data_IF_034359076928
#
_entry.id   IF_034359076928
#
_cell.length_a   1.000
_cell.length_b   1.000
_cell.length_c   1.000
_cell.angle_alpha   90.00
_cell.angle_beta   90.00
_cell.angle_gamma   90.00
#
_symmetry.space_group_name_H-M   'P 1'
#
loop_
_entity.id
_entity.type
_entity.pdbx_description
1 polymer ?
#
# COMPACT_ATOMS: atom_id res chain seq x y z
N UNK A 1 -22.60 -6.62 5.59
CA UNK A 1 -21.29 -5.91 5.08
C UNK A 1 -20.74 -6.77 5.99
N UNK A 2 -19.62 -7.28 5.26
CA UNK A 2 -17.84 -7.29 6.18
C UNK A 2 -17.82 -6.37 6.06
N UNK A 3 -17.10 -6.25 7.52
CA UNK A 3 -15.50 -5.25 8.13
C UNK A 3 -15.12 -5.98 8.57
N UNK A 4 -13.55 -5.48 7.94
CA UNK A 4 -12.33 -6.19 8.33
C UNK A 4 -12.05 -5.38 9.90
N UNK A 5 -11.74 -6.33 10.73
CA UNK A 5 -11.01 -5.78 12.06
C UNK A 5 -9.35 -5.40 11.37
N UNK A 6 -9.19 -4.37 12.72
CA UNK A 6 -7.65 -3.73 12.64
C UNK A 6 -7.06 -5.51 12.58
N UNK A 7 -6.90 -6.75 13.65
CA UNK A 7 -6.24 -7.41 13.24
C UNK A 7 -6.26 -7.87 12.21
N UNK A 8 -6.77 -7.67 11.57
CA UNK A 8 -6.95 -8.54 9.88
C UNK A 8 -6.54 -7.60 9.43
N UNK A 9 -6.81 -6.51 9.29
CA UNK A 9 -5.74 -5.12 8.42
C UNK A 9 -4.49 -5.37 8.81
N UNK A 10 -4.07 -5.42 10.00
CA UNK A 10 -2.08 -5.25 10.49
C UNK A 10 -1.75 -7.31 9.93
N UNK A 11 -2.58 -7.80 10.05
CA UNK A 11 -2.05 -8.75 8.89
C UNK A 11 -1.78 -8.92 7.68
N UNK A 12 -2.64 -8.20 6.85
CA UNK A 12 -2.31 -7.69 5.89
C UNK A 12 -1.63 -7.01 5.77
N UNK A 13 -1.13 -6.34 6.54
CA UNK A 13 -0.07 -4.88 5.91
C UNK A 13 1.46 -5.55 6.72
N UNK A 14 1.21 -6.50 7.56
CA UNK A 14 2.67 -7.36 7.71
C UNK A 14 2.79 -8.64 7.02
N UNK A 15 1.94 -8.84 5.76
CA UNK A 15 2.46 -9.77 4.29
C UNK A 15 3.00 -8.56 3.53
N UNK A 16 2.30 -8.06 3.24
CA UNK A 16 3.32 -7.13 2.58
C UNK A 16 4.70 -6.32 2.85
N UNK A 17 4.85 -6.11 4.37
CA UNK A 17 6.44 -5.28 4.83
C UNK A 17 7.02 -6.81 4.79
N UNK A 18 7.04 -8.08 4.99
CA UNK A 18 7.20 -9.15 5.02
C UNK A 18 7.98 -9.50 3.66
N UNK A 19 6.71 -9.22 2.65
CA UNK A 19 7.71 -10.07 1.07
C UNK A 19 8.57 -8.62 0.99
N UNK A 20 8.28 -7.42 0.78
CA UNK A 20 9.04 -6.53 0.06
C UNK A 20 10.29 -6.60 0.86
N UNK A 21 10.32 -6.72 2.62
CA UNK A 21 11.77 -6.96 2.83
C UNK A 21 12.79 -8.12 2.59
N UNK A 22 12.13 -9.20 1.62
CA UNK A 22 13.13 -10.00 1.22
C UNK A 22 13.55 -9.78 -0.11
N UNK A 23 12.69 -8.55 -1.04
CA UNK A 23 13.40 -8.05 -2.67
C UNK A 23 14.51 -7.20 -2.48
N UNK A 24 15.31 -7.09 -3.09
CA UNK A 24 16.62 -5.88 -3.60
C UNK A 24 15.76 -5.00 -4.28
N UNK A 25 15.01 -5.08 -4.35
CA UNK A 25 14.50 -3.93 -5.88
C UNK A 25 12.68 -4.15 -5.50
N UNK A 26 12.22 -3.41 -5.48
CA UNK A 26 10.78 -2.64 -5.33
C UNK A 26 10.56 -1.36 -6.19
N UNK A 27 9.33 -1.87 -7.41
CA UNK A 27 9.33 -0.18 -8.11
C UNK A 27 7.93 -0.67 -7.96
N UNK A 28 6.71 0.84 -7.53
CA UNK A 28 5.10 0.51 -7.32
C UNK A 28 4.72 1.14 -8.47
N UNK A 29 3.63 0.72 -8.96
CA UNK A 29 2.71 2.20 -9.83
C UNK A 29 0.96 1.57 -9.23
N UNK A 30 0.41 2.63 -9.61
CA UNK A 30 -1.26 2.44 -9.70
C UNK A 30 -1.40 1.90 -10.74
N UNK A 31 -2.24 0.40 -10.38
CA UNK A 31 -2.39 0.03 -12.22
C UNK A 31 -4.19 -0.05 -11.74
N UNK A 32 -4.98 0.19 -10.80
CA UNK A 32 -6.15 0.57 -10.62
C UNK A 32 -6.85 1.50 -9.94
N UNK A 33 -7.85 2.64 -10.03
CA UNK A 33 -8.23 3.91 -8.90
C UNK A 33 -9.80 4.14 -10.03
N UNK A 34 -10.37 3.81 -9.44
CA UNK A 34 -11.91 3.72 -9.02
C UNK A 34 -12.68 3.83 -7.18
N UNK A 35 -14.40 4.27 -7.71
CA UNK A 35 -14.66 4.04 -6.46
C UNK A 35 -14.75 2.65 -5.47
N UNK A 36 -14.37 1.65 -6.98
CA UNK A 36 -14.57 0.58 -5.85
C UNK A 36 -13.78 -0.57 -5.22
N UNK A 37 -12.21 0.57 -5.79
CA UNK A 37 -10.60 -0.15 -5.21
C UNK A 37 -9.65 0.70 -5.86
N UNK A 38 -8.57 0.84 -4.81
CA UNK A 38 -7.34 1.11 -5.26
C UNK A 38 -6.34 -0.22 -5.26
N UNK A 39 -5.69 -0.23 -6.63
CA UNK A 39 -4.41 -1.10 -6.54
C UNK A 39 -3.06 -0.67 -6.71
N UNK A 40 -2.17 -0.51 -5.64
CA UNK A 40 -0.69 -0.71 -5.91
C UNK A 40 -0.15 -1.79 -6.27
N UNK A 41 0.09 -1.79 -7.73
CA UNK A 41 1.04 -3.54 -7.74
C UNK A 41 2.88 -3.01 -7.89
N UNK A 42 3.29 -4.18 -7.53
CA UNK A 42 4.69 -3.54 -7.35
C UNK A 42 5.79 -5.01 -8.37
N UNK A 43 6.92 -4.35 -9.05
CA UNK A 43 7.83 -5.62 -9.61
C UNK A 43 8.68 -5.40 -9.23
N UNK A 44 9.51 -6.04 -8.86
CA UNK A 44 10.93 -6.27 -8.34
C UNK A 44 11.90 -6.13 -9.27
N UNK A 45 11.55 -5.83 -10.69
CA UNK A 45 12.78 -5.58 -12.30
C UNK A 45 11.81 -4.92 -12.92
N UNK A 46 12.16 -3.71 -13.44
CA UNK A 46 11.29 -2.78 -14.68
C UNK A 46 11.48 -3.38 -15.39
N UNK A 47 12.29 -4.07 -16.26
CA UNK A 47 12.54 -4.91 -17.36
C UNK A 47 11.68 -6.28 -17.33
N UNK A 48 10.67 -6.76 -16.31
CA UNK A 48 10.00 -7.54 -15.99
C UNK A 48 8.50 -7.10 -16.39
N UNK A 49 7.67 -7.71 -17.38
CA UNK A 49 6.16 -7.43 -17.48
C UNK A 49 5.11 -7.61 -16.83
N UNK A 50 5.67 -8.30 -15.59
CA UNK A 50 4.92 -9.08 -14.30
C UNK A 50 4.99 -8.49 -12.93
N UNK A 51 3.69 -8.32 -12.19
CA UNK A 51 3.81 -7.53 -11.38
C UNK A 51 4.40 -8.76 -10.30
N UNK A 52 4.80 -8.80 -8.87
CA UNK A 52 5.29 -9.77 -7.79
C UNK A 52 4.43 -9.62 -6.66
N UNK A 53 3.90 -8.29 -6.60
CA UNK A 53 2.86 -8.23 -5.53
C UNK A 53 1.85 -7.38 -5.97
N UNK A 54 0.29 -7.57 -5.50
CA UNK A 54 -0.32 -6.38 -5.87
C UNK A 54 -1.24 -6.13 -3.87
N UNK A 55 -1.50 -4.63 -4.13
CA UNK A 55 -2.22 -4.60 -2.66
C UNK A 55 -3.48 -4.26 -2.87
N UNK A 56 -4.30 -4.55 -2.75
CA UNK A 56 -5.44 -4.14 -2.99
C UNK A 56 -6.41 -3.36 -1.67
N UNK A 57 -6.90 -2.01 -2.01
CA UNK A 57 -7.62 -1.65 -1.22
C UNK A 57 -8.97 -1.55 -1.83
N UNK A 58 -10.10 -1.84 -0.71
CA UNK A 58 -11.20 -1.57 -1.12
C UNK A 58 -12.15 -0.90 -0.60
N UNK A 59 -13.55 -0.46 -0.94
CA UNK A 59 -14.05 0.67 -0.54
C UNK A 59 -13.58 1.77 -0.41
N UNK A 60 -12.53 2.53 -1.42
CA UNK A 60 -11.61 3.46 -0.62
C UNK A 60 -12.53 4.69 -0.71
N UNK A 61 -12.51 6.18 0.03
CA UNK A 61 -12.98 7.28 0.18
C UNK A 61 -11.94 7.90 -0.26
N UNK A 62 -10.58 7.97 -0.07
CA UNK A 62 -9.47 9.06 -0.34
C UNK A 62 -8.20 8.45 -0.76
N UNK A 63 -7.81 9.07 -1.81
CA UNK A 63 -6.48 8.54 -2.36
C UNK A 63 -5.60 9.90 -2.18
N UNK A 64 -4.64 10.15 -1.60
CA UNK A 64 -3.18 10.72 -2.12
C UNK A 64 -1.64 10.21 -2.74
N UNK A 65 -1.24 10.22 -3.65
CA UNK A 65 -0.13 9.58 -4.39
C UNK A 65 0.09 9.92 -5.54
N UNK A 66 1.18 9.29 -5.73
CA UNK A 66 2.15 9.68 -7.34
C UNK A 66 1.31 8.80 -8.11
N UNK A 67 2.02 8.57 -9.25
CA UNK A 67 1.37 7.22 -10.19
C UNK A 67 2.27 5.89 -10.16
N UNK A 68 3.39 6.46 -9.66
CA UNK A 68 4.89 5.45 -9.84
C UNK A 68 6.10 5.81 -8.97
N UNK A 69 6.49 4.67 -7.92
CA UNK A 69 7.31 5.43 -7.36
C UNK A 69 8.29 4.14 -6.86
N UNK A 70 9.20 4.48 -6.83
CA UNK A 70 10.54 3.41 -5.81
C UNK A 70 10.49 3.29 -4.55
N UNK A 71 10.09 2.16 -3.74
CA UNK A 71 10.57 1.85 -2.61
C UNK A 71 11.50 1.29 -1.48
N UNK A 72 12.18 1.68 -0.53
CA UNK A 72 13.22 1.64 0.18
C UNK A 72 12.58 0.01 0.93
N UNK A 73 13.41 -1.25 0.35
CA UNK A 73 12.72 -2.36 0.77
C UNK A 73 13.27 -2.76 1.91
N UNK A 74 14.53 -2.00 2.57
CA UNK A 74 15.30 -2.03 3.76
C UNK A 74 14.51 -1.44 5.37
N UNK A 75 12.96 -0.88 5.15
CA UNK A 75 12.26 -0.48 5.45
C UNK A 75 10.88 -1.22 5.46
N UNK A 76 9.93 -1.07 6.76
CA UNK A 76 8.85 -1.37 5.97
C UNK A 76 8.08 -0.21 5.25
N UNK A 77 7.44 -0.91 4.65
CA UNK A 77 7.12 -0.10 3.26
C UNK A 77 5.33 0.60 3.55
N UNK A 78 4.96 0.10 4.23
CA UNK A 78 3.47 0.83 4.82
C UNK A 78 2.82 0.48 6.21
N UNK A 79 2.70 1.35 6.65
CA UNK A 79 1.98 1.04 8.02
C UNK A 79 0.05 1.41 8.41
N UNK A 80 -0.26 1.42 9.11
CA UNK A 80 -1.39 2.11 9.88
C UNK A 80 -0.83 3.83 10.02
N UNK A 81 -1.90 4.74 10.00
CA UNK A 81 -1.48 6.05 10.41
C UNK A 81 -1.80 6.04 12.61
N UNK A 82 -0.95 6.59 13.21
CA UNK A 82 -1.60 6.36 14.34
C UNK A 82 -3.02 7.38 14.52
N UNK A 83 -3.25 7.50 15.63
CA UNK A 83 -4.45 7.87 15.79
C UNK A 83 -4.55 9.67 16.12
N UNK A 84 -3.23 10.41 16.16
CA UNK A 84 -2.74 11.73 15.55
C UNK A 84 -2.65 12.14 14.44
N UNK A 85 -2.41 11.39 13.69
CA UNK A 85 -2.54 11.51 12.14
C UNK A 85 -3.47 11.06 11.08
N UNK A 86 -4.52 9.94 12.05
CA UNK A 86 -5.72 9.86 11.13
C UNK A 86 -6.42 11.14 11.74
N UNK A 87 -6.14 11.63 13.18
CA UNK A 87 -7.08 12.65 13.19
C UNK A 87 -6.67 13.98 12.13
N UNK A 88 -5.71 13.97 12.08
CA UNK A 88 -4.95 15.57 11.11
C UNK A 88 -5.86 14.90 10.23
N UNK A 89 -4.92 13.90 9.46
CA UNK A 89 -6.08 13.75 7.98
C UNK A 89 -7.21 13.24 7.91
N UNK A 90 -7.94 13.04 8.49
CA UNK A 90 -9.23 12.99 8.41
C UNK A 90 -10.05 14.28 8.62
N UNK A 91 -9.00 15.52 9.32
CA UNK A 91 -10.00 16.42 9.79
C UNK A 91 -9.44 17.76 7.92
N UNK A 92 -8.22 17.68 7.57
CA UNK A 92 -7.56 17.81 6.71
C UNK A 92 -8.40 17.43 5.16
N UNK A 93 -8.67 16.52 5.03
CA UNK A 93 -9.13 16.27 3.88
C UNK A 93 -10.40 15.50 3.89
N UNK A 94 -11.49 16.27 5.35
CA UNK A 94 -12.64 15.89 5.20
C UNK A 94 -12.74 14.24 4.92
N UNK A 95 -12.45 13.23 5.35
CA UNK A 95 -12.55 12.24 5.11
C UNK A 95 -13.52 11.54 5.82
N UNK A 96 -14.40 10.47 5.14
CA UNK A 96 -15.38 9.86 6.31
C UNK A 96 -15.20 9.37 7.16
N UNK A 97 -16.41 9.18 8.42
CA UNK A 97 -15.75 8.15 9.41
C UNK A 97 -15.39 6.41 9.21
N UNK A 98 -14.68 6.03 9.45
CA UNK A 98 -14.86 4.44 9.50
C UNK A 98 -14.19 3.44 8.30
N UNK A 99 -12.96 4.51 7.83
CA UNK A 99 -12.33 4.43 6.95
C UNK A 99 -10.47 4.32 7.95
N UNK A 100 -9.92 3.15 7.43
CA UNK A 100 -8.81 3.21 7.52
C UNK A 100 -7.75 3.76 7.21
N UNK A 101 -6.71 4.33 7.80
CA UNK A 101 -5.61 5.33 7.03
C UNK A 101 -4.32 4.37 6.51
N UNK A 102 -4.06 4.76 5.40
CA UNK A 102 -2.70 3.28 5.49
C UNK A 102 -1.77 4.87 4.55
N UNK A 103 -0.54 4.32 4.96
CA UNK A 103 0.67 5.55 4.75
C UNK A 103 1.39 3.81 4.14
N UNK A 104 1.86 4.82 3.19
CA UNK A 104 2.96 4.11 1.83
C UNK A 104 4.43 5.32 1.76
N UNK A 105 5.32 4.47 1.60
CA UNK A 105 6.75 5.39 1.32
C UNK A 105 7.47 5.36 0.59
N UNK A 106 7.42 6.06 -0.50
CA UNK A 106 8.25 6.46 -1.87
C UNK A 106 10.13 7.25 -1.24
N UNK A 107 10.78 6.31 -1.90
CA UNK A 107 12.05 6.41 -1.68
C UNK A 107 12.30 8.10 -2.71
N UNK A 108 11.93 7.74 -3.69
CA UNK A 108 12.17 8.85 -4.97
C UNK A 108 11.19 10.23 -3.84
N UNK A 109 10.10 9.99 -3.49
CA UNK A 109 9.16 11.38 -3.36
C UNK A 109 8.75 11.03 -1.59
N UNK A 110 9.93 12.00 -1.30
CA UNK A 110 9.91 11.75 0.56
C UNK A 110 8.82 12.38 1.09
N UNK A 111 8.96 13.73 0.50
CA UNK A 111 8.21 15.39 1.20
C UNK A 111 6.76 14.92 0.81
N UNK A 112 6.14 14.01 -0.54
CA UNK A 112 5.21 13.76 -1.13
C UNK A 112 3.97 12.77 -0.10
N UNK A 113 3.34 13.00 0.53
CA UNK A 113 2.26 11.80 1.05
C UNK A 113 1.69 10.70 0.35
N UNK A 114 1.85 9.52 0.27
CA UNK A 114 1.16 8.81 -0.23
C UNK A 114 0.02 7.90 1.09
N UNK A 115 -0.85 7.76 0.84
CA UNK A 115 -1.69 7.77 1.75
C UNK A 115 -3.39 7.27 1.32
N UNK A 116 -4.07 5.81 1.98
CA UNK A 116 -5.29 5.84 1.04
C UNK A 116 -6.06 5.38 2.31
N UNK A 117 -6.98 5.87 1.98
CA UNK A 117 -8.66 6.27 2.98
C UNK A 117 -9.37 5.23 2.90
N UNK A 118 -9.71 3.66 3.08
CA UNK A 118 -10.35 2.96 2.52
C UNK A 118 -10.52 1.48 3.80
N UNK A 119 -11.61 1.00 3.44
CA UNK A 119 -12.23 0.16 4.49
C UNK A 119 -11.80 -1.25 4.37
N UNK A 120 -10.66 -1.65 3.29
CA UNK A 120 -10.18 -3.10 3.43
C UNK A 120 -9.34 -2.93 2.85
N UNK A 121 -8.00 -3.59 3.03
CA UNK A 121 -6.69 -4.34 2.41
C UNK A 121 -6.61 -5.91 2.41
N UNK A 122 -5.89 -5.98 1.08
CA UNK A 122 -5.78 -7.57 0.36
C UNK A 122 -4.58 -7.28 0.12
N UNK A 123 -3.62 -8.25 0.56
CA UNK A 123 -2.14 -8.20 -0.04
C UNK A 123 -1.98 -9.97 -1.27
N UNK A 124 -1.84 -9.65 -2.31
CA UNK A 124 -1.83 -11.05 -2.99
C UNK A 124 -0.31 -10.82 -3.43
N UNK A 125 0.12 -11.74 -3.09
CA UNK A 125 1.73 -12.43 -3.73
C UNK A 125 1.55 -12.93 -4.81
N UNK A 126 1.99 -12.37 -6.24
CA UNK A 126 2.03 -13.35 -7.22
C UNK A 126 3.05 -14.13 -7.69
N UNK A 127 4.70 -13.10 -7.37
CA UNK A 127 5.60 -14.40 -7.04
C UNK A 127 6.25 -14.35 -5.59
N UNK A 128 6.55 -15.88 -5.25
CA UNK A 128 6.76 -15.96 -3.78
C UNK A 128 7.96 -16.01 -3.85
N UNK A 129 9.27 -16.32 -4.87
CA UNK A 129 10.14 -16.33 -4.88
C UNK A 129 10.87 -15.34 -5.69
N UNK A 130 11.07 -14.02 -5.53
CA UNK A 130 10.99 -12.77 -6.29
C UNK A 130 12.80 -12.87 -6.07
N UNK A 131 13.30 -13.75 -5.60
CA UNK A 131 14.55 -12.80 -5.03
C UNK A 131 15.88 -14.29 -5.42
N UNK A 132 14.80 -15.66 -5.80
CA UNK A 132 15.82 -16.40 -6.68
C UNK A 132 16.43 -16.52 -7.90
N UNK A 133 15.65 -15.27 -8.76
CA UNK A 133 15.94 -14.74 -9.63
C UNK A 133 17.27 -13.54 -9.82
N UNK A 134 17.59 -13.33 -8.82
CA UNK A 134 18.62 -12.44 -8.79
C UNK A 134 19.89 -12.61 -8.65
#
# INVERSE_FOLDING_TARGET
MFIMSKDEVLTEIEKVNDYIAKCSWMDFELTCLNGFQVVMAGCIDQSYNKYSICIEFEQPNYVSSVLSWQTDTTKPYIELANNEETIDIVDKYNIENGNYIFKAYAENYKTVPIFIAAKKITCKILDEKPFSQM
#
